data_IF_253093243496
#
_entry.id   IF_253093243496
#
_cell.length_a   1.000
_cell.length_b   1.000
_cell.length_c   1.000
_cell.angle_alpha   90.00
_cell.angle_beta   90.00
_cell.angle_gamma   90.00
#
_symmetry.space_group_name_H-M   'P 1'
#
loop_
_entity.id
_entity.type
_entity.pdbx_description
1 polymer ?
#
# COMPACT_ATOMS: atom_id res chain seq x y z
N UNK A 1 -2.48 21.69 5.38
CA UNK A 1 -1.40 21.29 6.74
C UNK A 1 -0.17 22.27 7.01
N UNK A 2 0.44 23.25 7.89
CA UNK A 2 1.89 23.22 8.29
C UNK A 2 2.03 22.73 8.85
N UNK A 3 3.29 22.00 8.75
CA UNK A 3 4.33 21.73 9.80
C UNK A 3 6.07 22.02 9.88
N UNK A 4 6.32 22.24 11.60
CA UNK A 4 8.09 22.72 11.50
C UNK A 4 7.81 23.49 12.54
N UNK A 5 9.33 24.16 12.79
CA UNK A 5 9.05 24.53 14.06
C UNK A 5 8.43 26.04 13.96
N UNK A 6 7.29 26.27 14.33
CA UNK A 6 6.53 27.39 14.05
C UNK A 6 5.74 27.61 15.26
N UNK A 7 5.21 28.82 15.75
CA UNK A 7 4.09 29.57 16.83
C UNK A 7 3.22 29.35 16.17
N UNK A 8 2.21 28.04 16.60
CA UNK A 8 0.31 27.82 16.09
C UNK A 8 -0.27 29.33 15.61
N UNK A 9 -0.38 29.93 16.60
CA UNK A 9 -0.80 31.31 16.88
C UNK A 9 -0.37 32.34 14.93
N UNK A 10 0.57 32.69 15.28
CA UNK A 10 1.77 33.19 14.14
C UNK A 10 1.24 32.96 12.86
N UNK A 11 1.17 31.21 12.59
CA UNK A 11 0.69 30.58 11.50
C UNK A 11 -0.49 30.74 11.32
N UNK A 12 -1.38 30.85 12.60
CA UNK A 12 -2.73 31.23 11.91
C UNK A 12 -3.63 32.35 11.83
N UNK A 13 -2.65 33.42 12.13
CA UNK A 13 -2.63 34.80 11.77
C UNK A 13 -2.39 35.25 10.69
N UNK A 14 -1.41 34.29 10.02
CA UNK A 14 -0.61 34.66 8.82
C UNK A 14 -1.39 33.83 7.73
N UNK A 15 -2.20 33.09 8.31
CA UNK A 15 -3.00 32.01 7.39
C UNK A 15 -4.73 32.87 7.10
N UNK A 16 -5.03 33.51 8.06
CA UNK A 16 -6.03 34.39 8.10
C UNK A 16 -5.86 35.79 7.62
N UNK A 17 -4.47 36.05 7.53
CA UNK A 17 -3.98 36.98 6.53
C UNK A 17 -4.26 37.39 4.77
N UNK A 18 -3.93 36.06 4.54
CA UNK A 18 -3.62 35.62 2.90
C UNK A 18 -4.76 35.06 2.48
N UNK A 19 -5.89 34.43 3.40
CA UNK A 19 -6.70 33.08 2.82
C UNK A 19 -7.66 33.81 3.22
N UNK A 20 -8.01 34.54 4.64
CA UNK A 20 -9.44 34.36 5.25
C UNK A 20 -10.38 34.83 4.17
N UNK A 21 -10.23 35.34 3.41
CA UNK A 21 -11.08 36.32 2.43
C UNK A 21 -11.99 35.46 1.12
N UNK A 22 -11.42 34.15 1.52
CA UNK A 22 -11.90 33.14 0.17
C UNK A 22 -12.65 32.65 1.07
N UNK A 23 -13.70 32.82 0.29
CA UNK A 23 -15.06 32.02 0.54
C UNK A 23 -15.31 30.35 0.36
N UNK A 24 -15.57 29.78 1.22
CA UNK A 24 -15.73 28.23 0.87
C UNK A 24 -16.49 28.13 -1.06
N UNK A 25 -15.84 26.40 -1.31
CA UNK A 25 -16.35 26.37 -2.26
C UNK A 25 -17.83 25.44 -2.01
N UNK A 26 -18.33 25.28 -3.26
CA UNK A 26 -19.59 24.58 -3.36
C UNK A 26 -19.34 23.27 -2.52
N UNK A 27 -20.01 22.73 -1.70
CA UNK A 27 -19.55 21.05 -1.07
C UNK A 27 -19.42 19.89 -2.41
N UNK A 28 -18.11 19.48 -2.07
CA UNK A 28 -18.58 18.47 -2.84
C UNK A 28 -19.15 17.03 -2.60
N UNK A 29 -19.96 16.87 -3.63
CA UNK A 29 -20.82 15.04 -3.25
C UNK A 29 -19.38 14.16 -3.30
N UNK A 30 -19.31 13.38 -2.41
CA UNK A 30 -18.69 12.49 -2.20
C UNK A 30 -19.40 10.89 -2.56
N UNK A 31 -18.60 10.37 -3.35
CA UNK A 31 -19.18 8.97 -4.17
C UNK A 31 -19.21 7.79 -2.81
N UNK A 32 -20.27 6.71 -2.64
CA UNK A 32 -20.03 5.91 -1.56
C UNK A 32 -18.83 4.97 -2.29
N UNK A 33 -18.73 4.64 -1.23
CA UNK A 33 -17.16 3.34 -1.37
C UNK A 33 -18.18 1.45 -1.87
N UNK A 34 -17.36 1.55 -2.86
CA UNK A 34 -17.91 -0.06 -3.09
C UNK A 34 -16.65 -1.07 -3.78
N UNK A 35 -16.77 -1.92 -3.36
CA UNK A 35 -15.37 -3.13 -3.91
C UNK A 35 -16.44 -3.55 -5.54
N UNK A 36 -15.45 -2.97 -6.40
CA UNK A 36 -16.35 -3.73 -7.84
C UNK A 36 -16.06 -5.74 -7.94
N UNK A 37 -17.01 -5.96 -7.40
CA UNK A 37 -16.87 -7.81 -7.75
C UNK A 37 -17.22 -8.14 -9.50
N UNK A 38 -16.48 -8.87 -9.25
CA UNK A 38 -15.70 -10.32 -10.41
C UNK A 38 -16.62 -10.89 -10.58
N UNK A 39 -17.15 -11.74 -11.61
CA UNK A 39 -17.46 -13.17 -12.16
C UNK A 39 -15.93 -14.02 -12.48
N UNK A 40 -15.68 -14.53 -11.68
CA UNK A 40 -13.91 -15.14 -12.41
C UNK A 40 -13.23 -14.45 -12.65
N UNK A 41 -11.94 -15.20 -13.03
CA UNK A 41 -10.51 -14.51 -13.77
C UNK A 41 -10.46 -13.76 -14.93
N UNK A 42 -9.67 -12.99 -15.32
CA UNK A 42 -9.95 -12.37 -16.12
C UNK A 42 -8.45 -11.97 -16.38
N UNK A 43 -7.92 -12.96 -17.83
CA UNK A 43 -6.89 -12.95 -17.84
C UNK A 43 -6.11 -12.06 -19.46
N UNK A 44 -5.42 -11.10 -19.53
CA UNK A 44 -4.93 -10.19 -20.49
C UNK A 44 -3.66 -10.69 -20.86
N UNK A 45 -3.06 -10.59 -22.03
CA UNK A 45 -1.65 -10.60 -22.29
C UNK A 45 -1.60 -9.87 -23.80
N UNK A 46 -0.31 -9.02 -23.16
CA UNK A 46 0.24 -7.49 -23.90
C UNK A 46 1.43 -8.31 -24.21
N UNK A 47 1.75 -7.91 -25.39
CA UNK A 47 3.32 -8.20 -25.80
C UNK A 47 4.29 -6.55 -26.24
N UNK A 48 5.38 -7.02 -25.97
CA UNK A 48 6.11 -5.22 -25.97
C UNK A 48 7.69 -5.92 -26.32
N UNK A 49 8.15 -4.76 -26.15
CA UNK A 49 9.35 -4.74 -26.94
C UNK A 49 10.27 -4.62 -25.31
N UNK A 50 9.96 -5.12 -24.13
CA UNK A 50 10.53 -5.45 -23.11
C UNK A 50 11.58 -6.45 -22.98
N UNK A 51 12.78 -6.43 -22.06
CA UNK A 51 13.84 -7.01 -21.90
C UNK A 51 13.51 -8.37 -20.92
N UNK A 52 12.62 -8.42 -20.36
CA UNK A 52 11.81 -9.55 -19.40
C UNK A 52 10.52 -9.68 -19.09
N UNK A 53 9.89 -10.62 -19.19
CA UNK A 53 8.46 -11.09 -18.70
C UNK A 53 8.27 -10.41 -17.76
N UNK A 54 6.80 -9.84 -17.40
CA UNK A 54 5.76 -9.85 -15.72
C UNK A 54 4.51 -10.39 -16.13
N UNK A 55 4.31 -11.06 -14.68
CA UNK A 55 2.91 -10.97 -14.38
C UNK A 55 2.62 -10.37 -13.59
N UNK A 56 1.27 -9.91 -13.89
CA UNK A 56 -0.08 -8.84 -12.45
C UNK A 56 -0.36 -9.66 -12.13
N UNK A 57 -1.00 -9.81 -10.92
CA UNK A 57 -2.27 -10.42 -10.12
C UNK A 57 -2.51 -9.49 -9.59
N UNK A 58 -4.12 -9.15 -10.30
CA UNK A 58 -4.75 -7.56 -9.36
C UNK A 58 -6.38 -8.19 -8.40
N UNK A 59 -6.07 -7.38 -7.71
CA UNK A 59 -7.88 -8.17 -7.17
C UNK A 59 -8.56 -6.70 -6.42
N UNK A 60 -9.81 -6.50 -6.86
CA UNK A 60 -10.39 -5.48 -5.92
C UNK A 60 -10.33 -5.69 -4.77
N UNK A 61 -10.55 -4.24 -3.55
CA UNK A 61 -9.90 -4.17 -2.58
C UNK A 61 -11.39 -3.30 -1.91
N UNK A 62 -11.57 -3.38 -0.69
CA UNK A 62 -12.21 -2.48 0.37
C UNK A 62 -11.23 -0.71 -0.11
N UNK A 63 -12.22 -0.24 0.20
CA UNK A 63 -11.38 1.43 -0.03
C UNK A 63 -10.58 1.85 1.54
N UNK A 64 -9.73 2.96 1.30
CA UNK A 64 -8.96 3.27 2.05
C UNK A 64 -9.43 3.90 3.65
N UNK A 65 -8.54 3.25 4.67
CA UNK A 65 -9.15 3.56 6.07
C UNK A 65 -10.32 2.01 6.43
N UNK A 66 -10.04 1.09 5.72
CA UNK A 66 -10.77 -0.19 6.54
C UNK A 66 -10.24 -0.96 7.20
N UNK A 67 -10.05 -1.62 8.05
CA UNK A 67 -9.48 -2.88 9.19
C UNK A 67 -8.74 -3.63 7.78
N UNK A 68 -9.23 -4.06 6.77
CA UNK A 68 -9.23 -5.19 5.54
C UNK A 68 -7.71 -4.42 5.00
N UNK A 69 -7.88 -3.25 4.10
CA UNK A 69 -6.60 -2.71 3.55
C UNK A 69 -5.63 -2.69 4.59
N UNK A 70 -5.50 -2.43 5.92
CA UNK A 70 -4.76 -2.11 6.86
C UNK A 70 -3.42 -3.81 7.07
N UNK A 71 -5.16 -4.85 6.99
CA UNK A 71 -4.63 -6.35 7.07
C UNK A 71 -4.31 -6.66 5.76
N UNK A 72 -4.42 -6.27 4.52
CA UNK A 72 -3.61 -6.16 3.49
C UNK A 72 -2.25 -6.08 3.08
N UNK A 73 -2.37 -4.79 4.15
CA UNK A 73 -1.06 -3.79 3.78
C UNK A 73 0.08 -4.82 4.48
N UNK A 74 -0.16 -5.21 5.62
CA UNK A 74 0.61 -6.29 6.68
C UNK A 74 0.85 -7.95 5.57
N UNK A 75 -0.13 -8.67 4.86
CA UNK A 75 0.09 -9.76 4.35
C UNK A 75 1.20 -8.93 2.96
N UNK A 76 0.93 -7.87 2.25
CA UNK A 76 2.21 -7.41 1.07
C UNK A 76 3.59 -7.62 1.80
N UNK A 77 3.73 -7.13 3.14
CA UNK A 77 4.92 -6.92 3.68
C UNK A 77 5.78 -8.28 4.20
N UNK A 78 4.16 -9.07 4.72
CA UNK A 78 4.56 -10.43 4.58
C UNK A 78 4.88 -11.66 3.23
N UNK A 79 4.14 -11.06 2.15
CA UNK A 79 5.20 -12.06 0.92
C UNK A 79 5.86 -11.15 -0.11
N UNK A 80 6.42 -9.77 0.46
CA UNK A 80 7.72 -9.17 -0.63
C UNK A 80 8.54 -8.59 0.05
N UNK A 81 8.32 -7.67 1.41
CA UNK A 81 9.21 -6.68 2.13
C UNK A 81 10.30 -7.61 3.02
N UNK A 82 11.74 -7.29 2.32
CA UNK A 82 12.77 -7.97 2.83
C UNK A 82 13.16 -9.22 2.13
N UNK A 83 14.12 -10.04 2.45
CA UNK A 83 14.70 -11.12 2.10
C UNK A 83 14.11 -12.90 2.31
N UNK A 84 13.64 -12.36 3.54
CA UNK A 84 12.83 -13.65 4.68
C UNK A 84 11.54 -13.51 4.02
N UNK A 85 10.87 -12.56 3.36
CA UNK A 85 9.46 -12.63 3.19
C UNK A 85 9.33 -13.85 2.01
N UNK A 86 8.23 -14.62 2.07
CA UNK A 86 7.75 -15.36 1.32
C UNK A 86 8.34 -15.55 -0.02
N UNK A 87 7.04 -14.56 -0.93
CA UNK A 87 7.66 -14.39 -2.55
C UNK A 87 9.44 -13.87 -2.75
N UNK A 88 9.50 -13.14 -2.28
CA UNK A 88 11.49 -13.09 -2.36
C UNK A 88 11.87 -14.45 -2.21
N UNK A 89 11.98 -14.52 -1.12
CA UNK A 89 12.71 -16.13 -0.57
C UNK A 89 12.36 -17.15 -2.30
N UNK A 90 11.07 -17.40 -2.06
CA UNK A 90 10.98 -18.08 -2.99
C UNK A 90 11.37 -17.98 -4.62
N UNK A 91 11.23 -17.24 -5.36
CA UNK A 91 11.47 -16.87 -6.66
C UNK A 91 12.35 -16.32 -6.82
N UNK A 92 13.17 -15.27 -5.84
CA UNK A 92 14.58 -14.68 -5.99
C UNK A 92 15.77 -15.86 -5.45
N UNK A 93 15.38 -15.90 -4.43
CA UNK A 93 16.84 -16.35 -3.43
C UNK A 93 16.77 -18.01 -4.07
N UNK A 94 15.85 -18.87 -3.90
CA UNK A 94 15.35 -20.19 -4.30
C UNK A 94 15.54 -21.10 -5.46
N UNK A 95 14.25 -20.86 -5.97
CA UNK A 95 14.08 -20.76 -7.16
C UNK A 95 15.32 -20.54 -8.48
N UNK A 96 15.56 -18.72 -7.71
CA UNK A 96 15.82 -17.93 -8.98
C UNK A 96 15.04 -17.99 -10.36
N UNK A 97 13.68 -17.93 -10.34
CA UNK A 97 12.69 -17.52 -11.69
C UNK A 97 12.22 -16.31 -11.90
N UNK A 98 12.79 -15.62 -11.14
CA UNK A 98 12.49 -14.06 -10.96
C UNK A 98 13.60 -13.06 -10.63
N UNK A 99 13.83 -12.18 -11.06
CA UNK A 99 14.38 -10.92 -10.80
C UNK A 99 14.01 -10.27 -9.84
N UNK A 100 12.45 -9.79 -9.94
CA UNK A 100 12.15 -8.68 -8.58
C UNK A 100 10.46 -9.61 -8.46
N UNK A 101 10.25 -9.52 -7.02
CA UNK A 101 8.41 -9.65 -6.80
C UNK A 101 8.37 -8.53 -5.82
N UNK A 102 6.95 -7.97 -5.89
CA UNK A 102 7.06 -6.85 -4.98
C UNK A 102 5.06 -7.04 -4.75
N UNK A 103 4.35 -6.61 -3.80
CA UNK A 103 3.03 -6.51 -3.80
C UNK A 103 2.63 -5.25 -3.15
N UNK A 104 1.52 -4.71 -2.92
CA UNK A 104 1.42 -3.64 -2.47
C UNK A 104 -0.65 -3.38 -2.63
N UNK A 105 -0.81 -2.22 -1.55
CA UNK A 105 -2.40 -1.76 -1.77
C UNK A 105 -2.23 -0.53 -2.61
N UNK A 106 -2.56 -0.66 -4.34
CA UNK A 106 -3.03 1.04 -4.64
C UNK A 106 -4.26 1.17 -3.65
N UNK A 107 -3.99 2.47 -3.10
CA UNK A 107 -5.31 2.97 -1.47
C UNK A 107 -6.02 3.77 -2.50
N UNK A 108 -7.17 3.92 -2.37
CA UNK A 108 -8.48 4.68 -3.20
C UNK A 108 -9.27 5.34 -2.50
N UNK A 109 -9.88 6.13 -2.40
CA UNK A 109 -10.92 6.64 -1.22
C UNK A 109 -12.07 5.51 -1.70
N UNK A 110 -12.79 5.66 -3.04
CA UNK A 110 -14.00 4.68 -3.55
C UNK A 110 -13.32 3.09 -3.26
N UNK A 111 -12.67 2.86 -3.58
CA UNK A 111 -12.25 0.93 -3.94
C UNK A 111 -10.67 0.71 -4.20
N UNK A 112 -9.85 0.29 -3.48
CA UNK A 112 -8.60 0.23 -4.00
C UNK A 112 -8.42 -1.40 -4.79
N UNK A 113 -7.08 -1.41 -4.81
CA UNK A 113 -6.47 -2.54 -4.94
C UNK A 113 -5.18 -3.14 -4.41
N UNK A 114 -5.56 -4.96 -4.26
CA UNK A 114 -4.27 -5.64 -4.24
C UNK A 114 -3.34 -6.07 -5.16
N UNK A 115 -2.35 -5.73 -5.50
CA UNK A 115 -1.65 -6.23 -6.40
C UNK A 115 -0.65 -7.41 -6.07
N UNK A 116 0.26 -8.10 -6.84
CA UNK A 116 1.29 -8.68 -6.76
C UNK A 116 1.86 -8.44 -8.17
N UNK A 117 3.67 -8.42 -8.10
CA UNK A 117 4.14 -8.23 -9.61
C UNK A 117 5.19 -8.68 -9.19
N UNK A 118 5.24 -10.33 -10.50
CA UNK A 118 7.34 -10.93 -10.55
C UNK A 118 7.52 -10.16 -12.08
N UNK A 119 8.59 -9.82 -12.36
CA UNK A 119 9.51 -10.19 -13.41
C UNK A 119 10.32 -11.64 -13.16
N UNK A 120 9.84 -12.19 -14.60
CA UNK A 120 10.85 -13.41 -14.52
C UNK A 120 11.86 -12.94 -15.12
N UNK A 121 13.10 -13.75 -14.78
CA UNK A 121 14.88 -13.20 -15.33
C UNK A 121 14.64 -13.51 -16.90
N UNK A 122 15.54 -12.71 -17.31
CA UNK A 122 15.59 -12.40 -18.70
C UNK A 122 15.43 -14.17 -19.67
N UNK A 123 14.55 -14.35 -20.44
CA UNK A 123 14.68 -16.01 -21.33
C UNK A 123 13.98 -16.73 -19.98
N UNK A 124 13.27 -16.60 -18.75
CA UNK A 124 12.95 -17.24 -18.28
C UNK A 124 11.23 -17.75 -18.31
N UNK A 125 10.82 -18.42 -17.56
CA UNK A 125 9.33 -19.15 -17.82
C UNK A 125 8.20 -18.15 -16.88
N UNK A 126 7.59 -17.40 -17.75
CA UNK A 126 6.59 -16.84 -16.94
C UNK A 126 5.81 -17.47 -15.87
N UNK A 127 5.29 -18.55 -16.66
CA UNK A 127 4.42 -19.59 -16.19
C UNK A 127 4.68 -20.15 -15.00
N UNK A 128 6.00 -20.82 -15.12
CA UNK A 128 6.65 -21.26 -13.60
C UNK A 128 6.33 -20.05 -12.66
N UNK A 129 6.85 -18.88 -12.76
CA UNK A 129 6.93 -18.04 -11.53
C UNK A 129 5.84 -17.71 -11.08
N UNK A 130 4.49 -17.81 -12.23
CA UNK A 130 2.76 -17.06 -11.63
C UNK A 130 2.38 -18.75 -10.99
N UNK A 131 2.67 -19.46 -10.97
CA UNK A 131 2.74 -21.29 -10.36
C UNK A 131 3.68 -21.04 -9.02
N UNK A 132 4.47 -20.61 -9.35
CA UNK A 132 5.34 -20.20 -7.51
C UNK A 132 4.32 -19.34 -6.92
N UNK A 133 4.31 -18.17 -7.09
CA UNK A 133 3.19 -17.28 -7.11
C UNK A 133 1.68 -17.83 -5.93
N UNK A 134 0.95 -18.34 -7.03
CA UNK A 134 -0.14 -19.19 -6.47
C UNK A 134 0.16 -20.42 -5.46
N UNK A 135 0.71 -21.04 -5.79
CA UNK A 135 1.55 -22.29 -4.35
C UNK A 135 2.01 -21.26 -2.99
N UNK A 136 2.67 -20.14 -3.22
CA UNK A 136 2.86 -19.53 -2.38
C UNK A 136 1.83 -18.82 -1.27
N UNK A 137 0.44 -17.80 -2.24
CA UNK A 137 -0.59 -17.67 -1.98
C UNK A 137 -1.57 -18.79 -1.43
N UNK A 138 -1.60 -19.96 -1.87
CA UNK A 138 -2.59 -21.02 -1.86
C UNK A 138 -1.61 -21.08 0.29
N UNK A 139 -0.28 -21.53 0.16
CA UNK A 139 -0.08 -21.83 1.78
C UNK A 139 -0.42 -21.04 2.81
N UNK A 140 -0.22 -19.65 2.42
CA UNK A 140 -0.12 -18.54 3.19
C UNK A 140 -2.15 -18.36 3.59
N UNK A 141 -3.03 -18.65 2.46
CA UNK A 141 -4.31 -18.93 2.91
C UNK A 141 -4.79 -20.12 3.39
N UNK A 142 -4.06 -21.24 3.68
CA UNK A 142 -4.61 -21.99 4.37
C UNK A 142 -3.94 -22.69 5.52
N UNK A 143 -2.75 -21.75 6.18
CA UNK A 143 -1.98 -22.10 7.25
C UNK A 143 -1.59 -20.60 7.84
N UNK A 144 -1.66 -19.52 7.63
CA UNK A 144 -1.60 -18.17 8.00
C UNK A 144 -0.17 -18.10 7.91
N UNK A 145 0.26 -16.32 8.46
CA UNK A 145 1.77 -16.24 8.94
C UNK A 145 1.72 -17.10 9.88
N UNK A 146 2.51 -17.01 10.18
CA UNK A 146 3.86 -18.14 11.81
C UNK A 146 4.13 -16.75 12.47
N UNK A 147 3.82 -16.88 13.75
CA UNK A 147 3.85 -15.99 14.91
C UNK A 147 5.16 -15.16 14.24
N UNK A 148 6.27 -15.59 13.99
CA UNK A 148 7.98 -14.61 13.31
C UNK A 148 7.62 -13.83 12.23
N UNK A 149 6.78 -14.54 11.74
CA UNK A 149 6.55 -13.54 10.71
C UNK A 149 5.20 -12.09 10.57
N UNK A 150 4.88 -12.66 11.64
CA UNK A 150 3.44 -11.66 12.19
C UNK A 150 4.67 -10.70 12.95
N UNK A 151 5.12 -11.42 13.77
CA UNK A 151 5.68 -10.02 14.77
C UNK A 151 6.93 -9.35 13.59
N UNK A 152 7.63 -9.86 12.44
CA UNK A 152 8.20 -9.48 12.04
C UNK A 152 7.60 -8.02 11.12
N UNK A 153 6.32 -8.23 10.49
CA UNK A 153 6.05 -7.68 9.92
C UNK A 153 5.11 -6.49 10.55
N UNK A 154 4.92 -6.29 11.68
CA UNK A 154 4.25 -5.70 12.90
C UNK A 154 5.11 -4.46 12.73
N UNK A 155 6.18 -5.27 13.28
CA UNK A 155 7.70 -4.59 14.18
C UNK A 155 8.47 -3.40 12.49
N UNK A 156 8.34 -3.96 11.15
CA UNK A 156 8.76 -3.63 10.18
C UNK A 156 7.66 -2.38 9.99
N UNK A 157 6.61 -2.45 10.26
CA UNK A 157 5.43 -1.40 10.18
C UNK A 157 5.32 -0.21 10.90
N UNK A 158 5.59 -0.94 12.55
CA UNK A 158 5.72 0.18 13.15
C UNK A 158 7.08 1.12 13.21
N UNK A 159 8.17 0.63 12.91
CA UNK A 159 9.64 1.04 12.26
C UNK A 159 9.33 2.13 11.36
N UNK A 160 8.68 2.29 10.22
CA UNK A 160 8.46 2.93 8.90
C UNK A 160 7.61 3.72 9.57
N UNK A 161 6.48 3.51 10.35
CA UNK A 161 5.77 4.62 10.34
C UNK A 161 6.22 6.16 11.67
N UNK A 162 7.26 5.43 12.52
CA UNK A 162 7.95 6.23 13.20
C UNK A 162 9.38 7.07 12.41
N UNK A 163 9.62 6.30 11.55
CA UNK A 163 11.03 7.20 10.25
C UNK A 163 9.99 8.34 10.09
N UNK A 164 8.65 7.88 9.28
CA UNK A 164 7.86 8.52 8.24
C UNK A 164 7.43 10.10 9.09
N UNK A 165 7.23 9.56 10.13
CA UNK A 165 6.61 10.90 10.85
C UNK A 165 7.70 11.85 11.21
N UNK A 166 9.17 10.89 11.46
CA UNK A 166 10.04 11.98 11.67
C UNK A 166 10.42 12.99 10.80
N UNK A 167 10.03 12.69 9.45
CA UNK A 167 10.20 14.10 8.57
C UNK A 167 9.02 14.58 8.40
N UNK A 168 9.36 16.38 8.81
CA UNK A 168 8.20 17.10 8.94
C UNK A 168 7.53 17.38 7.60
N UNK A 169 8.69 17.29 6.20
CA UNK A 169 7.85 17.74 5.17
C UNK A 169 7.85 16.43 3.93
N UNK A 170 7.72 16.53 2.80
CA UNK A 170 7.66 15.64 1.65
C UNK A 170 6.90 14.30 2.05
N UNK A 171 7.11 13.94 0.42
CA UNK A 171 6.24 12.80 0.19
C UNK A 171 6.02 11.78 1.49
N UNK A 172 4.94 11.58 2.52
CA UNK A 172 4.39 10.49 3.59
C UNK A 172 5.20 11.54 4.67
N UNK A 173 5.62 12.51 4.46
CA UNK A 173 6.66 13.06 5.79
C UNK A 173 4.92 13.60 7.21
N UNK A 174 5.11 14.11 8.04
CA UNK A 174 3.96 14.84 9.05
C UNK A 174 2.67 15.30 8.27
N UNK A 175 3.38 16.48 7.38
CA UNK A 175 1.95 17.20 6.97
C UNK A 175 1.27 16.29 6.05
N UNK A 176 1.83 15.87 5.53
CA UNK A 176 1.37 14.80 4.20
C UNK A 176 -0.06 13.44 5.27
N UNK A 177 0.73 12.89 6.43
CA UNK A 177 0.05 11.88 7.32
C UNK A 177 -1.22 12.82 8.04
N UNK A 178 -0.90 13.88 8.16
CA UNK A 178 -1.91 14.84 8.73
C UNK A 178 -3.03 14.96 7.69
N UNK A 179 -2.73 15.80 6.81
CA UNK A 179 -3.66 16.01 5.86
C UNK A 179 -4.33 15.35 4.85
N UNK A 180 -3.50 13.61 4.96
CA UNK A 180 -4.17 12.78 3.96
C UNK A 180 -5.47 12.20 5.51
N UNK A 181 -4.85 11.59 7.01
CA UNK A 181 -6.06 11.49 7.81
C UNK A 181 -7.11 12.51 8.26
N UNK A 182 -6.85 13.65 7.63
CA UNK A 182 -8.11 15.04 8.10
C UNK A 182 -8.90 14.68 6.82
N UNK A 183 -8.27 14.86 5.55
CA UNK A 183 -9.62 14.73 4.33
C UNK A 183 -10.19 13.26 3.98
N UNK A 184 -9.44 12.35 4.40
CA UNK A 184 -9.96 11.04 4.16
C UNK A 184 -10.88 10.26 5.38
N UNK A 185 -10.28 11.02 6.63
CA UNK A 185 -10.42 10.09 7.55
C UNK A 185 -11.13 10.73 8.55
N UNK A 186 -11.36 12.05 7.83
CA UNK A 186 -12.24 13.30 8.73
C UNK A 186 -11.59 13.26 10.19
N UNK A 187 -10.20 13.24 10.68
CA UNK A 187 -9.88 13.51 11.61
C UNK A 187 -8.12 13.60 11.26
N UNK A 188 -7.47 14.42 11.99
CA UNK A 188 -6.03 14.28 11.14
C UNK A 188 -5.43 12.99 12.46
N UNK A 189 -5.69 12.27 13.48
CA UNK A 189 -5.06 11.77 13.93
C UNK A 189 -6.23 10.45 13.99
N UNK A 190 -6.46 10.04 12.83
CA UNK A 190 -7.19 8.93 12.17
C UNK A 190 -6.18 7.87 12.39
N UNK A 191 -4.63 8.33 12.04
CA UNK A 191 -3.53 7.32 12.22
C UNK A 191 -3.32 6.38 13.28
N UNK A 192 -3.61 6.96 14.51
CA UNK A 192 -4.11 6.08 15.88
C UNK A 192 -4.56 4.33 15.54
N UNK A 193 -5.71 4.83 15.09
CA UNK A 193 -6.54 3.64 14.68
C UNK A 193 -6.07 2.73 13.76
N UNK A 194 -5.30 3.02 12.70
CA UNK A 194 -4.20 1.98 11.90
C UNK A 194 -3.53 1.50 12.96
N UNK A 195 -2.74 1.84 13.87
CA UNK A 195 -1.49 1.57 14.74
C UNK A 195 -2.20 0.87 16.02
N UNK A 196 -3.53 0.92 16.33
CA UNK A 196 -4.31 -0.11 17.45
C UNK A 196 -4.90 -1.57 16.98
#
# INVERSE_FOLDING_TARGET
VIAGDIDPKTALEKTKKYFGDIPPGPPIAKFDAWVAKRMGVQRQVAQDRVPQARVYKVWNVPQWGTADVDYLGLVSSLLTSGKTSRLYKRLVYDDQSATQVQSFVDNREIGSQFYIMATAKPGGDLAQVEKAVDEELAKLLKSGPTEKELQRVKTEYEARFIRGVERIGGFGGKSDVLAMNNVYGGNPEHYKVTLS
#
